data_IF_976833728282
#
_entry.id   IF_976833728282
#
_cell.length_a   1.000
_cell.length_b   1.000
_cell.length_c   1.000
_cell.angle_alpha   90.00
_cell.angle_beta   90.00
_cell.angle_gamma   90.00
#
_symmetry.space_group_name_H-M   'P 1'
#
loop_
_entity.id
_entity.type
_entity.pdbx_description
1 polymer ?
#
# COMPACT_ATOMS: atom_id res chain seq x y z
N UNK A 1 -21.36 17.40 -6.95
CA UNK A 1 -21.46 15.98 -6.95
C UNK A 1 -20.39 15.46 -5.63
N UNK A 2 -20.53 15.06 -4.65
CA UNK A 2 -19.81 14.70 -3.92
C UNK A 2 -19.38 13.40 -3.82
N UNK A 3 -17.66 13.22 -3.66
CA UNK A 3 -16.47 12.17 -3.90
C UNK A 3 -17.11 11.76 -3.09
N UNK A 4 -17.91 9.99 -3.13
CA UNK A 4 -17.80 9.29 -2.34
C UNK A 4 -16.71 8.19 -2.46
N UNK A 5 -16.01 8.37 -1.12
CA UNK A 5 -14.70 8.10 -0.65
C UNK A 5 -15.42 6.16 -0.48
N UNK A 6 -15.36 5.42 -1.36
CA UNK A 6 -15.26 4.09 -0.96
C UNK A 6 -14.04 2.99 -0.16
N UNK A 7 -14.43 2.86 0.44
CA UNK A 7 -13.67 1.81 1.48
C UNK A 7 -13.82 0.33 1.06
N UNK A 8 -12.84 -0.11 0.52
CA UNK A 8 -12.97 -1.33 0.02
C UNK A 8 -11.79 -2.55 0.73
N UNK A 9 -11.80 -3.42 1.17
CA UNK A 9 -10.75 -4.66 1.42
C UNK A 9 -10.23 -4.85 0.27
N UNK A 10 -8.66 -5.04 0.12
CA UNK A 10 -8.08 -5.40 -0.76
C UNK A 10 -6.12 -5.84 0.12
N UNK A 11 -5.78 -6.88 -1.26
CA UNK A 11 -4.75 -7.28 -0.70
C UNK A 11 -3.72 -6.27 -1.79
N UNK A 12 -2.66 -6.10 -0.85
CA UNK A 12 -1.28 -5.78 -2.16
C UNK A 12 -0.55 -6.51 -2.47
N UNK A 13 -0.74 -7.27 -3.56
CA UNK A 13 -0.40 -7.66 -4.38
C UNK A 13 1.60 -7.67 -4.62
N UNK A 14 1.22 -6.06 -5.35
CA UNK A 14 2.50 -5.71 -6.27
C UNK A 14 3.31 -3.92 -5.13
N UNK A 15 4.38 -4.13 -5.02
CA UNK A 15 4.87 -2.94 -4.90
C UNK A 15 5.95 -2.49 -5.63
N UNK A 16 5.51 -1.02 -5.94
CA UNK A 16 6.36 -0.29 -7.42
C UNK A 16 7.55 0.69 -6.18
N UNK A 17 8.30 1.00 -7.34
CA UNK A 17 9.28 1.95 -6.67
C UNK A 17 8.69 3.29 -6.29
N UNK A 18 7.78 3.82 -7.10
CA UNK A 18 6.84 4.78 -6.82
C UNK A 18 6.21 5.42 -5.54
N UNK A 19 6.20 4.59 -4.79
CA UNK A 19 5.19 4.38 -3.65
C UNK A 19 3.85 3.81 -4.13
N UNK A 20 3.80 3.20 -5.26
CA UNK A 20 2.62 2.79 -5.87
C UNK A 20 2.41 1.41 -5.06
N UNK A 21 0.96 0.83 -5.58
CA UNK A 21 0.88 -0.98 -5.43
C UNK A 21 -0.19 -1.22 -6.24
N UNK A 22 0.01 -2.67 -6.95
CA UNK A 22 -1.30 -3.03 -7.23
C UNK A 22 -1.65 -3.69 -5.95
N UNK A 23 -3.01 -3.65 -5.78
CA UNK A 23 -3.99 -3.75 -4.89
C UNK A 23 -4.93 -4.78 -5.53
N UNK A 24 -4.81 -5.83 -5.36
CA UNK A 24 -6.09 -7.29 -5.98
C UNK A 24 -7.19 -6.62 -4.58
N UNK A 25 -8.25 -6.63 -5.28
CA UNK A 25 -9.51 -6.24 -4.83
C UNK A 25 -10.50 -7.80 -4.75
N UNK A 26 -11.52 -8.09 -4.05
CA UNK A 26 -11.62 -9.36 -3.38
C UNK A 26 -12.46 -10.01 -4.91
N UNK A 27 -12.80 -9.17 -5.93
CA UNK A 27 -13.51 -8.77 -6.94
C UNK A 27 -12.37 -8.91 -8.51
N UNK A 28 -11.23 -9.80 -7.89
CA UNK A 28 -10.08 -9.84 -8.59
C UNK A 28 -9.84 -8.80 -9.82
N UNK A 29 -9.53 -7.67 -9.75
CA UNK A 29 -9.74 -6.58 -10.55
C UNK A 29 -8.59 -5.93 -9.76
N UNK A 30 -7.22 -5.69 -10.80
CA UNK A 30 -5.75 -5.23 -9.87
C UNK A 30 -6.00 -3.79 -10.13
N UNK A 31 -5.94 -3.46 -8.64
CA UNK A 31 -6.09 -1.34 -8.81
C UNK A 31 -4.70 -0.90 -8.56
N UNK A 32 -4.40 -0.12 -9.11
CA UNK A 32 -3.47 0.67 -8.52
C UNK A 32 -3.87 1.86 -7.64
N UNK A 33 -2.67 1.32 -6.75
CA UNK A 33 -3.13 2.15 -5.31
C UNK A 33 -1.69 3.33 -5.21
N UNK A 34 -2.33 4.67 -4.53
CA UNK A 34 -1.10 5.49 -4.35
C UNK A 34 -1.26 5.28 -2.92
N UNK A 35 0.17 5.38 -1.88
CA UNK A 35 0.35 4.97 -0.69
C UNK A 35 -0.10 6.55 -0.29
N UNK A 36 -0.90 6.79 1.40
CA UNK A 36 -1.10 7.90 1.63
C UNK A 36 0.29 7.95 2.52
N UNK A 37 1.07 9.00 2.48
CA UNK A 37 2.13 9.82 2.81
C UNK A 37 2.42 9.07 4.45
N UNK A 38 1.47 9.54 5.11
CA UNK A 38 1.31 8.96 6.81
C UNK A 38 1.81 7.18 6.66
N UNK A 39 1.09 6.40 5.92
CA UNK A 39 1.21 4.75 5.56
C UNK A 39 2.65 4.88 5.10
N UNK A 40 3.60 5.72 4.03
CA UNK A 40 5.00 5.66 3.60
C UNK A 40 5.38 5.58 4.92
N UNK A 41 5.41 6.77 5.65
CA UNK A 41 6.78 6.82 6.23
C UNK A 41 6.83 5.79 7.70
N UNK A 42 5.59 5.40 7.90
CA UNK A 42 5.47 4.36 8.63
C UNK A 42 6.14 2.91 8.20
N UNK A 43 5.75 2.74 7.01
CA UNK A 43 6.98 2.08 5.95
C UNK A 43 7.95 1.78 5.77
N UNK A 44 8.49 2.44 5.93
CA UNK A 44 9.88 2.85 6.29
C UNK A 44 10.54 2.84 7.43
N UNK A 45 9.75 3.10 8.19
CA UNK A 45 10.24 2.56 9.81
C UNK A 45 9.69 1.15 9.95
N UNK A 46 9.17 0.42 9.45
CA UNK A 46 9.09 -0.73 10.07
C UNK A 46 10.21 -2.03 9.30
N UNK A 47 10.46 -1.43 8.01
CA UNK A 47 10.86 -1.83 7.05
C UNK A 47 12.69 -1.66 7.52
N UNK A 48 12.86 -0.95 7.79
CA UNK A 48 14.15 -0.80 8.57
C UNK A 48 14.59 -1.12 9.77
N UNK A 49 13.25 -1.51 10.64
CA UNK A 49 13.50 -1.85 11.56
C UNK A 49 13.88 -3.36 11.39
N UNK A 50 12.42 -4.33 10.46
CA UNK A 50 13.50 -5.83 10.44
C UNK A 50 15.20 -5.85 9.76
N UNK A 51 15.46 -4.62 8.88
CA UNK A 51 16.62 -4.97 8.52
C UNK A 51 17.82 -4.78 9.53
N UNK A 52 17.87 -3.94 10.44
CA UNK A 52 18.75 -4.07 11.50
C UNK A 52 18.70 -4.31 12.75
N UNK A 53 17.47 -6.23 12.32
CA UNK A 53 17.24 -7.26 13.40
C UNK A 53 18.09 -8.32 12.48
N UNK A 54 18.62 -8.21 11.33
CA UNK A 54 19.46 -9.54 10.51
C UNK A 54 20.46 -9.28 10.55
N UNK A 55 21.57 -7.91 11.35
CA UNK A 55 22.97 -7.71 11.57
C UNK A 55 23.28 -8.73 13.03
#
# INVERSE_FOLDING_TARGET
MKEQKRIYEGLITESLPNGMFGVCLDNEDPILGYVSERIRHSFIHLLGHIESKLQ
#
